data_IF_965712084664
#
_entry.id   IF_965712084664
#
_cell.length_a   1.000
_cell.length_b   1.000
_cell.length_c   1.000
_cell.angle_alpha   90.00
_cell.angle_beta   90.00
_cell.angle_gamma   90.00
#
_symmetry.space_group_name_H-M   'P 1'
#
loop_
_entity.id
_entity.type
_entity.pdbx_description
1 polymer ?
#
# COMPACT_ATOMS: atom_id res chain seq x y z
N UNK A 1 -2.82 0.64 -9.75
CA UNK A 1 -2.04 -0.68 -9.45
C UNK A 1 -2.46 -0.83 -7.79
N UNK A 2 -1.69 -2.15 -6.71
CA UNK A 2 -1.52 -2.31 -5.66
C UNK A 2 -0.50 -2.26 -4.63
N UNK A 3 -0.39 -2.32 -3.53
CA UNK A 3 0.32 -2.83 -2.42
C UNK A 3 0.23 -3.96 -1.78
N UNK A 4 0.95 -5.03 -2.19
CA UNK A 4 0.22 -6.59 -1.99
C UNK A 4 1.94 -6.53 -1.04
N UNK A 5 1.49 -7.13 0.40
CA UNK A 5 2.61 -7.00 1.72
C UNK A 5 3.03 -8.85 1.72
N UNK A 6 4.32 -8.88 1.35
CA UNK A 6 5.30 -10.02 1.45
C UNK A 6 5.42 -10.80 2.84
N UNK A 7 5.12 -11.98 3.04
CA UNK A 7 5.01 -11.77 4.41
C UNK A 7 6.11 -13.28 5.07
N UNK A 8 6.71 -14.07 3.49
CA UNK A 8 7.61 -15.33 4.01
C UNK A 8 8.06 -15.39 2.42
N UNK A 9 9.32 -15.46 2.76
CA UNK A 9 10.67 -15.75 1.88
C UNK A 9 11.31 -17.36 1.85
N UNK A 10 11.06 -17.76 0.84
CA UNK A 10 11.65 -19.41 1.14
C UNK A 10 11.76 -20.10 2.83
N UNK A 11 10.37 -20.10 2.89
CA UNK A 11 9.88 -20.40 4.23
C UNK A 11 10.14 -20.09 5.59
N UNK A 12 11.27 -18.97 5.05
CA UNK A 12 11.37 -17.55 6.54
C UNK A 12 10.29 -16.67 6.20
N UNK A 13 9.74 -16.86 7.78
CA UNK A 13 8.93 -15.83 8.01
C UNK A 13 9.54 -14.47 8.11
N UNK A 14 9.24 -13.70 7.56
CA UNK A 14 9.61 -11.92 7.87
C UNK A 14 8.55 -11.68 9.47
N UNK A 15 9.52 -11.11 9.94
CA UNK A 15 8.61 -11.00 11.09
C UNK A 15 7.98 -11.36 11.92
N UNK A 16 6.97 -11.14 12.12
CA UNK A 16 5.14 -12.18 12.63
C UNK A 16 4.66 -13.20 11.80
N UNK A 17 5.02 -12.75 10.61
CA UNK A 17 4.40 -13.58 9.70
C UNK A 17 2.95 -12.77 8.83
N UNK A 18 2.75 -11.36 9.18
CA UNK A 18 1.60 -10.64 8.93
C UNK A 18 2.13 -9.57 8.52
N UNK A 19 0.96 -9.10 7.42
CA UNK A 19 1.16 -7.47 7.21
C UNK A 19 1.82 -7.10 8.31
N UNK A 20 2.64 -5.65 8.19
CA UNK A 20 3.83 -5.37 9.37
C UNK A 20 3.27 -3.80 9.13
N UNK A 21 2.84 -3.33 10.36
CA UNK A 21 2.50 -1.92 10.26
C UNK A 21 3.04 -0.43 9.42
N UNK A 22 4.03 -0.48 8.85
CA UNK A 22 4.71 0.10 7.80
C UNK A 22 3.90 0.02 6.42
N UNK A 23 3.78 -1.46 6.17
CA UNK A 23 2.96 -1.86 5.27
C UNK A 23 1.85 -1.72 4.78
N UNK A 24 1.18 -1.63 5.79
CA UNK A 24 -0.37 -1.45 6.07
C UNK A 24 -0.68 0.08 5.90
N UNK A 25 0.31 1.17 6.26
CA UNK A 25 -0.14 2.32 6.32
C UNK A 25 0.18 2.81 4.61
N UNK A 26 1.51 1.91 4.41
CA UNK A 26 1.87 2.58 3.07
C UNK A 26 0.62 2.22 1.85
N UNK A 27 0.18 1.26 1.82
CA UNK A 27 -0.85 0.09 1.55
C UNK A 27 -2.12 1.45 1.46
N UNK A 28 -2.37 1.47 2.40
CA UNK A 28 -3.75 2.36 3.38
C UNK A 28 -3.74 3.74 2.49
N UNK A 29 -2.09 4.64 2.44
CA UNK A 29 -2.08 5.76 1.37
C UNK A 29 -2.19 5.90 0.40
N UNK A 30 -1.34 4.72 -0.47
CA UNK A 30 -1.57 4.21 -1.77
C UNK A 30 -3.37 4.42 -1.75
N UNK A 31 -4.01 3.93 -1.76
CA UNK A 31 -5.53 3.57 -2.00
C UNK A 31 -5.95 4.81 -1.63
N UNK A 32 -6.10 5.67 -0.75
CA UNK A 32 -6.59 6.63 -0.61
C UNK A 32 -6.64 7.91 -1.61
N UNK A 33 -4.66 7.57 -2.15
CA UNK A 33 -4.19 8.48 -3.37
C UNK A 33 -5.34 8.15 -4.37
N UNK A 34 -5.19 6.81 -4.78
CA UNK A 34 -5.81 6.17 -5.95
C UNK A 34 -7.34 6.75 -6.23
N UNK A 35 -7.97 6.41 -5.09
CA UNK A 35 -9.75 7.35 -5.09
C UNK A 35 -9.47 8.73 -4.91
N UNK A 36 -8.83 9.25 -4.62
CA UNK A 36 -8.75 11.00 -4.82
C UNK A 36 -9.38 10.99 -3.54
N UNK A 37 -8.81 10.50 -2.30
CA UNK A 37 -9.42 10.62 -0.75
C UNK A 37 -8.43 11.59 -0.09
N UNK A 38 -7.30 11.68 -1.15
CA UNK A 38 -6.06 12.47 -0.69
C UNK A 38 -5.98 13.70 -1.66
N UNK A 39 -5.70 15.27 -1.56
CA UNK A 39 -5.86 16.34 -2.10
C UNK A 39 -4.14 16.39 -2.59
N UNK A 40 -3.54 15.74 -2.52
CA UNK A 40 -2.27 15.41 -2.09
C UNK A 40 -1.22 14.51 -3.83
N UNK A 41 -0.81 15.27 -4.97
CA UNK A 41 -0.62 15.03 -6.08
C UNK A 41 -1.98 14.63 -6.61
N UNK A 42 -3.00 15.32 -7.08
CA UNK A 42 -4.43 15.55 -7.51
C UNK A 42 -4.01 14.84 -9.21
N UNK A 43 -2.98 16.07 -9.87
CA UNK A 43 -2.10 15.78 -10.85
C UNK A 43 -1.91 13.98 -11.26
N UNK A 44 -1.99 13.34 -10.42
CA UNK A 44 -1.83 11.83 -10.80
C UNK A 44 -3.18 11.45 -11.05
N UNK A 45 -4.54 11.97 -11.24
CA UNK A 45 -5.56 11.79 -11.00
C UNK A 45 -5.90 12.39 -12.69
N UNK A 46 -6.35 10.89 -13.67
CA UNK A 46 -7.17 11.85 -14.99
C UNK A 46 -8.59 11.39 -15.00
N UNK A 47 -8.93 12.44 -14.86
CA UNK A 47 -10.99 12.71 -14.81
C UNK A 47 -11.07 12.98 -16.27
N UNK A 48 -11.94 11.74 -16.52
CA UNK A 48 -11.74 12.61 -18.62
C UNK A 48 -13.99 13.23 -18.20
#
# INVERSE_FOLDING_TARGET
>A
AEVTPIREIDDNAIGNGSCGEITEKLQTMYFDLVHGRLDVHSDWLSYT
#
